data_IF_078915430356
#
_entry.id   IF_078915430356
#
_cell.length_a   1.000
_cell.length_b   1.000
_cell.length_c   1.000
_cell.angle_alpha   90.00
_cell.angle_beta   90.00
_cell.angle_gamma   90.00
#
_symmetry.space_group_name_H-M   'P 1'
#
loop_
_entity.id
_entity.type
_entity.pdbx_description
1 polymer ?
#
# COMPACT_ATOMS: atom_id res chain seq x y z
N UNK A 1 43.54 -6.88 -72.89
CA UNK A 1 43.92 -8.61 -71.89
C UNK A 1 42.98 -8.36 -71.07
N UNK A 2 42.67 -9.04 -70.13
CA UNK A 2 41.64 -9.81 -70.79
C UNK A 2 40.47 -10.43 -69.52
N UNK A 3 39.42 -10.55 -70.04
CA UNK A 3 38.54 -11.33 -68.99
C UNK A 3 39.15 -12.87 -68.75
N UNK A 4 38.72 -13.97 -67.83
CA UNK A 4 37.25 -13.80 -66.41
C UNK A 4 37.84 -14.68 -65.68
N UNK A 5 37.54 -14.42 -64.61
CA UNK A 5 37.43 -16.08 -63.18
C UNK A 5 36.36 -15.80 -62.63
N UNK A 6 35.33 -16.84 -63.01
CA UNK A 6 34.14 -17.84 -62.34
C UNK A 6 35.14 -18.63 -61.45
N UNK A 7 34.12 -18.35 -60.12
CA UNK A 7 34.19 -20.16 -59.66
C UNK A 7 32.84 -20.06 -58.88
N UNK A 8 32.38 -21.54 -59.25
CA UNK A 8 30.81 -21.93 -58.53
C UNK A 8 31.70 -22.79 -57.24
N UNK A 9 30.24 -22.72 -56.78
CA UNK A 9 29.74 -24.02 -55.88
C UNK A 9 29.49 -23.47 -54.70
N UNK A 10 28.24 -23.40 -53.92
CA UNK A 10 27.87 -24.63 -53.20
C UNK A 10 26.87 -23.79 -52.80
N UNK A 11 25.35 -24.49 -53.25
CA UNK A 11 24.03 -24.46 -52.51
C UNK A 11 24.17 -25.00 -51.34
N UNK A 12 23.40 -24.19 -49.98
CA UNK A 12 22.89 -25.01 -49.16
C UNK A 12 21.70 -24.89 -49.16
N UNK A 13 20.94 -26.01 -49.64
CA UNK A 13 19.44 -26.41 -49.35
C UNK A 13 18.70 -25.55 -48.25
N UNK A 14 17.45 -25.63 -48.87
CA UNK A 14 16.90 -25.09 -47.50
C UNK A 14 16.45 -26.14 -46.66
N UNK A 15 16.81 -25.75 -45.41
CA UNK A 15 16.69 -26.64 -44.22
C UNK A 15 15.27 -26.51 -43.75
N UNK A 16 14.15 -27.58 -44.12
CA UNK A 16 12.59 -27.05 -43.58
C UNK A 16 13.24 -27.76 -42.35
N UNK A 17 13.20 -26.53 -41.74
CA UNK A 17 13.18 -26.42 -40.09
C UNK A 17 11.90 -25.52 -39.72
N UNK A 18 10.85 -25.51 -39.76
CA UNK A 18 10.21 -24.69 -38.87
C UNK A 18 9.87 -25.22 -37.71
N UNK A 19 10.68 -24.30 -37.34
CA UNK A 19 10.29 -24.14 -35.46
C UNK A 19 9.32 -23.55 -35.47
N UNK A 20 8.35 -23.81 -35.53
CA UNK A 20 7.10 -22.73 -35.19
C UNK A 20 7.62 -22.31 -33.51
N UNK A 21 8.63 -21.95 -33.48
CA UNK A 21 8.42 -20.91 -32.19
C UNK A 21 6.91 -20.29 -31.89
N UNK A 22 6.29 -20.73 -31.03
CA UNK A 22 5.10 -20.64 -30.59
C UNK A 22 5.49 -19.72 -29.46
N UNK A 23 5.73 -18.48 -30.51
CA UNK A 23 5.33 -17.34 -29.54
C UNK A 23 4.22 -17.39 -29.56
N UNK A 24 3.81 -18.34 -28.50
CA UNK A 24 2.27 -17.37 -27.78
C UNK A 24 2.00 -15.97 -27.69
N UNK A 25 1.33 -15.53 -28.99
CA UNK A 25 0.74 -14.06 -28.40
C UNK A 25 -0.17 -14.22 -27.65
N UNK A 26 1.12 -14.22 -26.18
CA UNK A 26 0.10 -14.00 -25.07
C UNK A 26 -1.03 -12.34 -25.60
N UNK A 27 -1.67 -12.71 -26.14
CA UNK A 27 -2.81 -11.50 -26.91
C UNK A 27 -2.20 -10.21 -26.03
N UNK A 28 -1.96 -9.26 -26.97
CA UNK A 28 -2.22 -7.88 -26.77
C UNK A 28 -2.85 -7.21 -25.51
N UNK A 29 -2.74 -6.91 -24.61
CA UNK A 29 -4.07 -6.45 -23.73
C UNK A 29 -4.44 -5.63 -24.62
N UNK A 30 -5.95 -5.60 -23.97
CA UNK A 30 -6.89 -4.83 -24.91
C UNK A 30 -6.52 -3.35 -23.99
N UNK A 31 -6.99 -2.09 -24.34
CA UNK A 31 -7.25 -1.10 -23.89
C UNK A 31 -7.71 -1.10 -22.55
N UNK A 32 -9.52 -1.59 -22.78
CA UNK A 32 -10.56 -1.67 -21.30
C UNK A 32 -9.09 -2.45 -19.91
N UNK A 33 -8.90 -3.77 -20.94
CA UNK A 33 -8.12 -4.65 -19.53
C UNK A 33 -7.08 -4.16 -18.77
N UNK A 34 -5.85 -3.36 -19.36
CA UNK A 34 -5.36 -2.66 -19.16
C UNK A 34 -5.65 -1.34 -18.43
N UNK A 35 -6.64 -0.96 -18.60
CA UNK A 35 -8.00 0.42 -17.66
C UNK A 35 -8.09 -0.30 -16.39
N UNK A 36 -8.92 -1.50 -16.46
CA UNK A 36 -8.88 -2.00 -15.24
C UNK A 36 -7.78 -2.40 -14.87
N UNK A 37 -6.46 -2.52 -15.11
CA UNK A 37 -5.17 -2.78 -14.29
C UNK A 37 -4.92 -1.59 -13.23
N UNK A 38 -4.85 -1.01 -14.41
CA UNK A 38 -4.72 0.80 -13.49
C UNK A 38 -5.41 1.07 -12.57
N UNK A 39 -6.76 0.47 -12.31
CA UNK A 39 -7.73 0.67 -11.10
C UNK A 39 -7.09 0.08 -9.84
N UNK A 40 -6.88 -1.68 -10.36
CA UNK A 40 -6.39 -2.53 -9.38
C UNK A 40 -5.10 -2.29 -8.89
N UNK A 41 -4.23 -1.43 -9.46
CA UNK A 41 -2.65 -0.66 -9.11
C UNK A 41 -3.62 0.24 -7.90
N UNK A 42 -4.09 1.20 -8.53
CA UNK A 42 -4.48 1.99 -7.85
C UNK A 42 -5.61 1.56 -6.35
N UNK A 43 -6.19 1.06 -6.67
CA UNK A 43 -6.94 0.49 -5.01
C UNK A 43 -5.81 -0.16 -4.43
N UNK A 44 -5.07 -1.01 -4.85
CA UNK A 44 -3.48 -1.57 -4.08
C UNK A 44 -2.82 -0.49 -3.44
N UNK A 45 -2.49 0.26 -4.57
CA UNK A 45 -1.55 1.71 -3.74
C UNK A 45 -2.09 2.27 -2.60
N UNK A 46 -3.72 2.72 -2.54
CA UNK A 46 -4.74 3.64 -1.59
C UNK A 46 -4.41 2.63 -0.69
N UNK A 47 -4.50 1.07 -0.44
CA UNK A 47 -4.58 0.53 0.86
C UNK A 47 -3.00 0.53 1.59
N UNK A 48 -2.05 0.38 0.42
CA UNK A 48 -0.58 0.50 1.21
C UNK A 48 -0.48 1.81 1.61
N UNK A 49 -1.42 3.32 1.30
CA UNK A 49 -0.78 4.00 1.82
C UNK A 49 -1.62 4.31 3.06
N UNK A 50 -3.08 3.87 3.44
CA UNK A 50 -3.77 4.22 4.31
C UNK A 50 -3.02 2.83 5.60
N UNK A 51 -2.03 1.68 5.02
CA UNK A 51 -0.73 0.62 6.13
C UNK A 51 0.28 2.20 6.55
N UNK A 52 0.59 2.87 5.61
CA UNK A 52 1.73 4.09 6.00
C UNK A 52 1.46 4.79 6.70
N UNK A 53 0.12 5.65 6.41
CA UNK A 53 -0.26 6.38 7.36
C UNK A 53 -0.65 5.96 8.35
N UNK A 54 -1.37 4.63 8.99
CA UNK A 54 -1.70 4.58 10.49
C UNK A 54 -0.67 3.95 11.06
N UNK A 55 0.64 3.45 10.12
CA UNK A 55 1.60 3.14 11.36
C UNK A 55 2.21 4.27 11.51
N UNK A 56 2.74 5.42 10.72
CA UNK A 56 3.01 6.30 11.26
C UNK A 56 2.59 7.08 12.10
N UNK A 57 1.17 7.46 12.36
CA UNK A 57 0.17 7.84 13.00
C UNK A 57 0.52 7.13 14.59
N UNK A 58 0.20 5.80 14.34
CA UNK A 58 0.54 5.29 15.96
C UNK A 58 1.86 5.40 16.46
N UNK A 59 2.58 5.83 15.49
CA UNK A 59 3.98 6.04 16.37
C UNK A 59 4.21 6.98 16.89
N UNK A 60 3.86 8.10 15.99
CA UNK A 60 3.73 9.50 16.47
C UNK A 60 2.89 10.06 17.69
N UNK A 61 1.74 9.19 17.55
CA UNK A 61 0.70 9.21 18.44
C UNK A 61 0.58 8.01 19.43
N UNK A 62 1.49 7.70 20.30
CA UNK A 62 1.39 6.07 21.15
C UNK A 62 0.28 6.39 21.71
N UNK A 63 -1.19 5.34 21.69
CA UNK A 63 -2.23 5.88 22.78
C UNK A 63 -1.89 5.47 24.15
N UNK A 64 -1.88 6.11 25.22
CA UNK A 64 -1.10 5.88 25.90
C UNK A 64 -2.08 4.38 26.48
N UNK A 65 -1.58 3.79 27.47
CA UNK A 65 -2.11 2.56 28.11
C UNK A 65 -3.21 3.49 28.86
N UNK A 66 -4.08 3.12 28.71
CA UNK A 66 -5.15 3.77 29.74
C UNK A 66 -5.15 2.85 31.06
N UNK A 67 -5.07 3.77 31.46
CA UNK A 67 -4.42 3.41 33.02
C UNK A 67 -5.70 2.26 33.45
N UNK A 68 -5.33 0.98 32.51
CA UNK A 68 -6.03 -0.38 33.41
C UNK A 68 -6.18 -0.14 35.03
N UNK A 69 -7.32 -0.28 35.42
CA UNK A 69 -7.41 -0.03 36.64
C UNK A 69 -6.71 -1.14 37.31
N UNK A 70 -5.91 -0.64 37.97
CA UNK A 70 -5.57 -1.92 38.63
C UNK A 70 -6.49 -3.67 39.27
N UNK A 71 -6.13 -4.28 38.97
CA UNK A 71 -7.66 -5.33 39.04
C UNK A 71 -7.71 -5.32 40.60
N UNK A 72 -8.54 -4.64 41.09
CA UNK A 72 -9.36 -4.94 42.43
C UNK A 72 -9.63 -6.59 42.42
N UNK A 73 -9.22 -6.95 42.36
CA UNK A 73 -9.13 -8.34 42.92
C UNK A 73 -9.40 -9.00 44.25
N UNK A 74 -10.89 -8.62 44.51
CA UNK A 74 -11.17 -9.01 45.94
C UNK A 74 -11.54 -10.45 46.23
N UNK A 75 -10.20 -10.95 46.61
CA UNK A 75 -10.18 -12.30 46.96
C UNK A 75 -9.85 -12.52 48.49
N UNK A 76 -11.23 -12.43 49.65
CA UNK A 76 -11.23 -12.48 50.93
C UNK A 76 -11.55 -14.23 50.57
N UNK A 77 -10.33 -14.90 51.52
CA UNK A 77 -10.64 -16.41 52.00
C UNK A 77 -8.99 -17.38 51.97
N UNK A 78 -8.20 -17.06 53.15
CA UNK A 78 -7.53 -18.45 52.95
C UNK A 78 -8.46 -18.99 54.32
N UNK A 79 -8.88 -19.98 53.71
CA UNK A 79 -9.34 -21.02 54.80
C UNK A 79 -9.03 -21.55 55.90
N UNK A 80 -9.47 -21.69 56.57
CA UNK A 80 -9.55 -22.75 58.01
C UNK A 80 -10.81 -23.51 58.49
N UNK A 81 -11.19 -24.63 58.62
CA UNK A 81 -12.87 -25.04 58.81
C UNK A 81 -12.92 -25.23 60.23
N UNK A 82 -14.65 -25.34 60.19
CA UNK A 82 -15.32 -26.12 61.19
C UNK A 82 -17.35 -26.08 60.43
N UNK A 83 -17.36 -27.27 59.85
CA UNK A 83 -18.48 -27.51 59.79
C UNK A 83 -19.20 -27.78 61.24
N UNK A 84 -20.15 -27.26 61.51
CA UNK A 84 -21.62 -28.02 62.37
C UNK A 84 -22.99 -27.37 60.95
N UNK A 85 -23.79 -28.72 60.48
CA UNK A 85 -24.78 -29.13 60.33
C UNK A 85 -25.82 -27.71 58.96
N UNK A 86 -26.37 -27.97 58.40
CA UNK A 86 -27.98 -28.80 58.11
C UNK A 86 -28.43 -28.19 56.59
N UNK A 87 -28.65 -28.88 55.47
CA UNK A 87 -29.46 -29.27 55.08
C UNK A 87 -30.07 -27.90 53.96
N UNK A 88 -29.49 -27.92 52.58
CA UNK A 88 -31.22 -28.38 51.63
C UNK A 88 -30.59 -28.42 50.50
N UNK A 89 -31.07 -29.06 49.47
CA UNK A 89 -30.66 -28.69 48.04
C UNK A 89 -31.35 -28.16 47.01
N UNK A 90 -30.73 -27.65 45.82
CA UNK A 90 -31.11 -27.78 44.65
C UNK A 90 -30.24 -27.88 43.69
N UNK A 91 -30.68 -28.37 42.59
CA UNK A 91 -29.56 -28.37 41.58
C UNK A 91 -29.96 -27.29 40.80
N UNK A 92 -29.21 -27.03 39.81
CA UNK A 92 -29.63 -26.34 38.61
C UNK A 92 -27.94 -25.95 37.73
N UNK A 93 -28.18 -26.96 36.52
CA UNK A 93 -27.16 -27.09 35.62
C UNK A 93 -27.80 -25.61 34.45
N UNK A 94 -26.68 -25.61 33.80
CA UNK A 94 -26.29 -24.71 32.39
C UNK A 94 -24.72 -24.98 32.29
N UNK A 95 -24.52 -25.62 31.20
CA UNK A 95 -24.32 -25.40 30.09
C UNK A 95 -23.76 -24.55 29.37
N UNK A 96 -22.43 -24.11 28.66
CA UNK A 96 -21.71 -23.25 27.76
C UNK A 96 -21.81 -21.72 27.51
N UNK A 97 -20.04 -21.75 27.34
CA UNK A 97 -19.85 -20.31 27.62
C UNK A 97 -18.01 -20.07 27.67
N UNK A 98 -17.52 -20.79 26.91
CA UNK A 98 -16.30 -20.90 26.99
C UNK A 98 -16.21 -19.21 26.05
N UNK A 99 -16.65 -18.30 27.07
CA UNK A 99 -15.98 -16.80 25.98
C UNK A 99 -14.76 -16.79 26.73
N UNK A 100 -14.15 -16.13 25.21
CA UNK A 100 -12.63 -15.81 25.35
C UNK A 100 -12.83 -14.33 25.85
N UNK A 101 -12.84 -14.40 26.65
CA UNK A 101 -12.49 -13.12 27.75
C UNK A 101 -10.77 -13.09 27.50
N UNK A 102 -10.27 -11.82 26.70
CA UNK A 102 -9.20 -12.49 26.05
C UNK A 102 -8.56 -11.89 25.43
N UNK A 103 -8.97 -10.21 24.60
CA UNK A 103 -8.78 -9.37 23.65
C UNK A 103 -8.39 -8.04 24.39
N UNK A 104 -7.27 -8.14 25.48
CA UNK A 104 -6.91 -7.37 26.06
C UNK A 104 -6.29 -6.64 25.05
N UNK A 105 -7.04 -5.49 24.23
CA UNK A 105 -5.94 -4.42 23.40
C UNK A 105 -5.25 -3.70 24.26
N UNK A 106 -4.03 -4.56 24.51
CA UNK A 106 -3.00 -3.52 24.75
C UNK A 106 -2.46 -3.43 23.26
N UNK A 107 -2.62 -2.39 22.79
CA UNK A 107 -1.86 -1.71 21.95
C UNK A 107 -0.45 -1.72 22.19
N UNK A 108 0.58 -2.53 22.20
CA UNK A 108 2.29 -2.49 22.82
C UNK A 108 2.61 -1.18 21.58
N UNK A 109 2.95 0.09 22.20
CA UNK A 109 3.40 1.28 21.32
C UNK A 109 4.28 0.47 20.04
N UNK A 110 4.30 1.04 19.27
CA UNK A 110 5.17 0.73 17.94
C UNK A 110 6.29 1.19 17.96
N UNK A 111 7.47 0.63 18.28
CA UNK A 111 9.10 0.13 18.49
C UNK A 111 9.26 1.15 16.97
N UNK A 112 10.74 1.51 17.31
CA UNK A 112 11.11 2.72 16.07
C UNK A 112 11.53 1.56 14.70
N UNK A 113 12.14 0.45 15.61
CA UNK A 113 12.58 -0.56 14.30
C UNK A 113 11.17 -0.95 13.93
N UNK A 114 10.04 -1.45 14.45
CA UNK A 114 8.67 -1.90 13.80
C UNK A 114 8.34 -1.50 12.67
N UNK A 115 8.78 0.33 13.08
CA UNK A 115 7.88 1.45 12.13
C UNK A 115 9.00 1.19 11.07
N UNK A 116 10.25 1.45 10.99
CA UNK A 116 11.38 1.23 10.37
C UNK A 116 10.79 0.18 9.06
N UNK A 117 10.47 -0.89 9.50
CA UNK A 117 10.10 -2.64 8.53
C UNK A 117 9.03 -2.13 8.08
N UNK A 118 7.86 -1.30 8.67
CA UNK A 118 6.86 -1.20 8.24
C UNK A 118 6.63 -0.37 7.32
N UNK A 119 7.73 0.95 7.15
CA UNK A 119 7.83 1.85 6.03
C UNK A 119 8.96 1.46 5.32
N UNK A 120 9.32 0.95 5.57
CA UNK A 120 10.30 -0.32 4.19
C UNK A 120 9.24 -1.29 3.36
N UNK A 121 8.70 -2.13 3.64
CA UNK A 121 7.70 -2.74 2.96
C UNK A 121 6.71 -1.81 2.68
N UNK A 122 6.18 -1.31 2.96
CA UNK A 122 4.79 0.19 2.37
C UNK A 122 5.42 1.01 0.97
N UNK A 123 6.93 1.40 1.44
CA UNK A 123 7.39 1.51 0.45
C UNK A 123 8.04 1.27 -0.65
N UNK A 124 8.71 -0.42 -0.63
CA UNK A 124 8.57 -1.04 -1.51
C UNK A 124 7.62 -1.54 -2.57
N UNK A 125 6.20 -1.75 -1.91
CA UNK A 125 5.28 -1.84 -1.94
C UNK A 125 4.76 -0.60 -3.38
N UNK A 126 4.70 0.55 -3.00
CA UNK A 126 4.67 1.76 -3.98
C UNK A 126 5.37 1.93 -4.97
N UNK A 127 6.62 1.83 -4.62
CA UNK A 127 7.13 1.72 -5.77
C UNK A 127 6.68 0.51 -6.72
N UNK A 128 6.52 -0.40 -6.55
CA UNK A 128 6.14 -1.87 -7.26
C UNK A 128 4.72 -1.14 -7.83
N UNK A 129 4.40 -0.81 -7.20
CA UNK A 129 2.99 -0.08 -8.32
C UNK A 129 3.22 0.65 -9.11
N UNK A 130 3.96 1.77 -8.63
CA UNK A 130 4.73 2.56 -9.25
C UNK A 130 4.98 2.09 -11.13
N UNK A 131 6.23 0.69 -11.01
CA UNK A 131 6.86 -0.02 -12.14
C UNK A 131 5.62 -0.96 -12.82
N UNK A 132 4.56 -1.01 -12.18
CA UNK A 132 3.19 -1.80 -12.73
C UNK A 132 2.67 -0.60 -13.56
N UNK A 133 2.11 0.74 -12.80
CA UNK A 133 2.05 1.41 -13.39
C UNK A 133 2.02 1.94 -15.32
N UNK A 134 3.51 1.98 -14.96
CA UNK A 134 4.80 2.66 -15.87
C UNK A 134 4.35 1.15 -17.28
N UNK A 135 4.75 -0.11 -17.05
CA UNK A 135 4.45 -1.03 -17.72
C UNK A 135 3.01 -0.90 -18.17
N UNK A 136 1.89 -0.41 -17.71
CA UNK A 136 0.66 -0.31 -18.01
C UNK A 136 0.80 0.47 -19.19
N UNK A 137 0.84 1.88 -18.93
CA UNK A 137 1.46 3.41 -19.68
C UNK A 137 1.76 2.49 -20.78
N UNK A 138 2.92 1.80 -20.77
CA UNK A 138 3.34 1.51 -21.90
C UNK A 138 3.06 0.71 -23.28
N UNK A 139 2.35 -0.26 -22.63
CA UNK A 139 1.61 -1.18 -22.98
C UNK A 139 0.61 -0.28 -24.10
N UNK A 140 -0.13 0.66 -22.80
CA UNK A 140 -1.22 1.70 -23.74
C UNK A 140 -0.25 2.52 -24.80
N UNK A 141 0.36 2.57 -24.98
CA UNK A 141 1.31 3.43 -25.62
C UNK A 141 1.29 2.85 -26.92
N UNK A 142 1.66 1.36 -27.28
CA UNK A 142 1.64 1.01 -28.12
C UNK A 142 0.18 0.23 -28.78
N UNK A 143 -1.29 0.34 -27.55
CA UNK A 143 -2.27 -0.35 -28.13
C UNK A 143 -3.17 0.68 -28.95
N UNK A 144 -4.25 0.62 -29.13
CA UNK A 144 -5.48 0.55 -30.23
C UNK A 144 -6.07 2.56 -29.53
N UNK A 145 -5.56 2.43 -28.12
CA UNK A 145 -5.94 3.88 -27.69
C UNK A 145 -4.63 4.80 -27.33
N UNK A 146 -3.96 5.20 -27.77
CA UNK A 146 -2.55 5.76 -27.34
C UNK A 146 -2.73 6.47 -26.36
N UNK A 147 -3.98 7.18 -26.77
CA UNK A 147 -4.42 8.65 -25.37
C UNK A 147 -3.91 8.53 -24.01
N UNK A 148 -4.69 6.87 -23.79
CA UNK A 148 -5.19 6.89 -22.31
C UNK A 148 -3.41 6.55 -21.51
N UNK A 149 -2.10 6.45 -22.67
CA UNK A 149 -0.82 6.80 -21.91
C UNK A 149 -1.01 7.69 -21.39
N UNK A 150 -1.12 8.64 -22.34
CA UNK A 150 -0.88 10.17 -21.40
C UNK A 150 -1.79 10.28 -20.10
N UNK A 151 -2.79 9.56 -19.82
CA UNK A 151 -4.17 9.77 -18.58
C UNK A 151 -3.23 9.03 -17.41
N UNK A 152 -2.52 7.57 -17.69
CA UNK A 152 -1.81 7.26 -16.61
C UNK A 152 -0.41 7.38 -16.60
N UNK A 153 0.32 8.54 -17.50
CA UNK A 153 1.44 9.40 -17.08
C UNK A 153 0.83 10.84 -16.23
N UNK A 154 -0.61 11.31 -16.11
CA UNK A 154 -0.77 12.12 -15.67
C UNK A 154 -0.83 11.66 -13.98
N UNK A 155 -1.16 10.41 -13.91
CA UNK A 155 -1.66 9.58 -12.44
C UNK A 155 -0.22 9.31 -12.07
N UNK A 156 0.29 8.97 -12.70
CA UNK A 156 2.11 8.23 -12.05
C UNK A 156 2.85 9.38 -11.82
N UNK A 157 2.51 10.35 -12.37
CA UNK A 157 3.66 11.84 -12.01
C UNK A 157 2.56 12.81 -11.02
N UNK A 158 1.26 12.78 -10.86
CA UNK A 158 1.01 13.05 -9.53
C UNK A 158 1.39 12.50 -7.84
N UNK A 159 1.87 10.85 -8.52
CA UNK A 159 1.66 9.82 -7.32
C UNK A 159 3.00 10.05 -6.85
N UNK A 160 4.16 10.42 -7.98
CA UNK A 160 5.56 10.90 -7.45
C UNK A 160 5.72 11.88 -7.07
N UNK A 161 4.95 12.91 -6.60
CA UNK A 161 4.55 13.76 -6.08
C UNK A 161 3.66 13.85 -5.03
N UNK A 162 3.05 13.11 -5.00
CA UNK A 162 2.50 12.52 -3.53
C UNK A 162 3.90 11.89 -2.62
N UNK A 163 4.01 10.93 -3.01
CA UNK A 163 5.04 10.25 -2.32
C UNK A 163 6.08 11.51 -1.39
N UNK A 164 6.70 12.18 -2.91
CA UNK A 164 7.57 12.95 -2.19
C UNK A 164 7.27 14.14 -1.23
N UNK A 165 6.20 14.53 -0.84
CA UNK A 165 5.20 15.43 0.13
C UNK A 165 4.92 15.17 1.22
N UNK A 166 4.83 13.32 1.07
CA UNK A 166 4.25 12.69 2.24
C UNK A 166 5.84 12.30 2.79
N UNK A 167 6.54 11.99 2.40
CA UNK A 167 8.11 11.35 3.04
C UNK A 167 8.61 12.58 4.04
N UNK A 168 8.23 14.06 3.14
CA UNK A 168 9.10 15.34 3.48
C UNK A 168 8.34 15.75 4.51
N UNK A 169 7.07 15.75 4.78
CA UNK A 169 5.95 15.90 5.76
C UNK A 169 6.56 15.08 6.95
N UNK A 170 6.90 13.49 6.52
CA UNK A 170 6.81 12.94 7.91
C UNK A 170 8.29 13.10 8.72
N UNK A 171 8.99 13.04 7.66
CA UNK A 171 10.55 13.16 8.03
C UNK A 171 10.56 14.58 9.27
N UNK A 172 9.71 15.62 8.49
CA UNK A 172 9.58 16.87 9.72
C UNK A 172 8.72 16.76 10.61
N UNK A 173 7.59 15.81 10.76
CA UNK A 173 6.94 15.44 12.09
C UNK A 173 7.38 14.83 12.78
N UNK A 174 8.66 14.30 12.65
CA UNK A 174 9.30 13.31 13.57
C UNK A 174 10.06 14.26 14.16
N UNK A 175 11.14 14.98 13.22
CA UNK A 175 12.04 15.98 13.68
C UNK A 175 11.54 16.81 14.41
N UNK A 176 10.02 17.21 14.35
CA UNK A 176 9.54 17.97 15.31
C UNK A 176 9.01 17.43 16.40
N UNK A 177 8.69 16.11 16.13
CA UNK A 177 7.64 15.63 17.74
C UNK A 177 8.77 14.80 18.45
N UNK A 178 9.30 14.29 17.85
CA UNK A 178 10.57 13.25 18.27
C UNK A 178 11.85 13.94 18.12
N UNK A 179 11.92 14.74 19.01
CA UNK A 179 13.89 15.57 18.99
C UNK A 179 14.64 14.68 19.66
N UNK A 180 15.33 14.31 19.21
CA UNK A 180 16.58 13.20 19.95
C UNK A 180 17.56 14.15 20.65
N UNK A 181 17.84 13.62 22.11
CA UNK A 181 17.46 14.77 23.24
C UNK A 181 19.57 15.16 22.67
N UNK A 182 19.59 16.18 22.49
CA UNK A 182 20.46 17.52 22.26
C UNK A 182 20.68 18.11 21.12
N UNK A 183 19.15 18.14 20.45
CA UNK A 183 18.96 18.97 19.25
C UNK A 183 18.71 20.56 19.86
N UNK A 184 19.28 21.72 19.51
CA UNK A 184 19.20 22.62 19.98
C UNK A 184 17.64 23.50 19.34
N UNK A 185 17.30 24.82 19.47
CA UNK A 185 16.97 25.49 18.84
C UNK A 185 15.07 25.39 19.19
N UNK A 186 13.80 26.72 20.23
CA UNK A 186 12.78 26.44 20.57
C UNK A 186 12.07 27.02 19.48
N UNK A 187 12.78 28.09 18.62
CA UNK A 187 12.72 29.30 17.76
C UNK A 187 12.58 28.71 16.21
N UNK A 188 12.89 27.42 15.50
CA UNK A 188 12.27 26.88 14.38
C UNK A 188 10.92 25.77 14.56
N UNK A 189 10.42 26.15 15.52
CA UNK A 189 9.14 25.15 15.79
C UNK A 189 8.26 25.63 15.03
N UNK A 190 8.04 27.00 15.14
CA UNK A 190 6.83 27.59 14.24
C UNK A 190 6.97 27.38 12.70
N UNK A 191 8.12 27.88 12.13
CA UNK A 191 8.39 27.86 10.72
C UNK A 191 7.81 25.82 10.68
N UNK A 192 8.36 24.89 11.28
CA UNK A 192 8.26 23.73 11.13
C UNK A 192 6.97 23.28 11.22
N UNK A 193 6.28 24.07 11.75
CA UNK A 193 4.53 23.57 12.15
C UNK A 193 4.07 24.53 10.38
N UNK A 194 4.29 25.81 9.98
CA UNK A 194 3.50 25.95 8.81
C UNK A 194 4.10 25.22 7.69
N UNK A 195 5.22 24.86 7.99
CA UNK A 195 5.51 23.99 6.58
C UNK A 195 5.05 22.73 6.66
N UNK A 196 4.84 22.03 7.63
CA UNK A 196 3.74 20.56 8.00
C UNK A 196 2.41 20.58 7.59
N UNK A 197 1.69 22.02 7.98
CA UNK A 197 0.44 22.93 7.25
C UNK A 197 0.73 22.67 5.85
N UNK A 198 1.62 23.21 5.60
CA UNK A 198 1.61 23.36 4.15
C UNK A 198 1.76 22.05 2.98
N UNK A 199 2.62 21.02 3.37
CA UNK A 199 2.76 19.89 3.17
C UNK A 199 1.19 19.11 3.14
N UNK A 200 0.74 19.06 4.43
CA UNK A 200 -0.35 18.99 4.48
C UNK A 200 -1.25 18.90 2.97
N UNK A 201 -1.79 20.39 2.93
CA UNK A 201 -3.10 20.82 2.23
C UNK A 201 -2.10 19.89 0.97
N UNK A 202 -0.54 20.21 0.52
CA UNK A 202 -0.12 19.67 -0.67
C UNK A 202 -0.66 18.40 -0.86
N UNK A 203 -0.45 17.27 0.18
CA UNK A 203 -1.14 16.01 -0.11
C UNK A 203 -2.09 16.08 -0.15
N UNK A 204 -3.34 16.71 -0.24
CA UNK A 204 -4.61 16.68 -0.11
C UNK A 204 -4.89 17.09 -1.51
N UNK A 205 -4.50 18.25 -2.09
CA UNK A 205 -4.94 18.86 -3.48
C UNK A 205 -4.25 17.62 -4.09
N UNK A 206 -3.14 17.21 -4.03
CA UNK A 206 -2.73 15.97 -4.99
C UNK A 206 -3.44 14.59 -4.82
N UNK A 207 -4.09 14.32 -3.84
CA UNK A 207 -4.88 13.05 -3.61
C UNK A 207 -6.42 13.35 -4.17
N UNK A 208 -7.01 15.18 -4.68
CA UNK A 208 -7.90 15.21 -4.98
C UNK A 208 -7.87 14.72 -6.79
N UNK A 209 -6.52 15.21 -7.15
CA UNK A 209 -6.11 15.70 -8.30
C UNK A 209 -6.36 14.18 -8.77
N UNK A 210 -5.67 13.35 -8.23
CA UNK A 210 -5.52 11.79 -8.77
C UNK A 210 -6.84 11.28 -8.63
N UNK A 211 -7.81 11.65 -7.41
CA UNK A 211 -9.04 10.87 -7.76
C UNK A 211 -10.04 11.76 -9.03
N UNK A 212 -9.64 12.87 -9.10
CA UNK A 212 -10.43 13.63 -10.59
C UNK A 212 -9.74 12.60 -12.17
N UNK A 213 -8.45 12.07 -11.69
CA UNK A 213 -8.06 11.35 -12.96
C UNK A 213 -8.53 10.16 -12.81
N UNK A 214 -8.41 9.76 -11.91
CA UNK A 214 -9.23 8.21 -11.77
C UNK A 214 -10.39 8.38 -12.09
N UNK A 215 -11.46 9.18 -12.04
CA UNK A 215 -12.76 9.18 -12.63
C UNK A 215 -12.96 9.75 -13.98
N UNK A 216 -11.80 10.50 -14.71
CA UNK A 216 -11.49 10.33 -16.28
C UNK A 216 -11.21 8.52 -16.70
N UNK A 217 -10.04 7.91 -16.04
CA UNK A 217 -10.33 6.20 -16.23
C UNK A 217 -11.19 5.36 -15.91
N UNK A 218 -12.13 5.91 -15.40
CA UNK A 218 -14.02 5.39 -15.12
C UNK A 218 -14.71 5.75 -16.41
N UNK A 219 -14.23 7.10 -17.08
CA UNK A 219 -15.07 7.34 -17.91
C UNK A 219 -14.41 6.84 -19.26
N UNK A 220 -13.28 6.30 -19.64
CA UNK A 220 -12.69 5.99 -20.53
C UNK A 220 -12.87 4.84 -20.84
N UNK A 221 -12.96 3.71 -19.55
CA UNK A 221 -13.85 2.02 -19.34
C UNK A 221 -14.99 2.36 -19.52
N UNK A 222 -15.60 3.17 -19.26
CA UNK A 222 -16.90 2.50 -19.85
C UNK A 222 -17.60 3.14 -21.27
N UNK A 223 -16.84 4.12 -21.84
CA UNK A 223 -16.64 4.24 -23.42
C UNK A 223 -16.13 3.56 -24.42
N UNK A 224 -15.48 2.38 -23.90
CA UNK A 224 -14.21 1.24 -24.71
C UNK A 224 -15.30 0.09 -24.25
N UNK A 225 -16.24 0.10 -23.19
CA UNK A 225 -17.20 -1.17 -23.23
C UNK A 225 -18.28 -0.99 -23.72
N UNK A 226 -18.43 0.35 -24.19
CA UNK A 226 -19.90 0.37 -25.02
C UNK A 226 -19.19 0.44 -26.37
N UNK A 227 -18.24 0.58 -26.77
CA UNK A 227 -17.62 0.11 -28.12
C UNK A 227 -17.59 -0.88 -28.37
N UNK A 228 -17.35 -1.95 -27.09
CA UNK A 228 -16.88 -3.20 -27.24
C UNK A 228 -18.09 -4.05 -28.04
N UNK A 229 -19.06 -3.65 -27.07
CA UNK A 229 -20.97 -4.26 -27.29
C UNK A 229 -21.44 -4.35 -28.16
#
# INVERSE_FOLDING_TARGET
MPEPTHINGRDPAPAIGATQDSTESAGASTPLELLKAVKEVQERRISVWREYDDAFDTFLHPTAPSSAQAPVNGSQNNAHPHSTAETSASEHDSSNGRGCAGCSSTTVPLSADLLAQILQITTQALIECGHRLRTIQTELAHSAAPSLATLVDRIQTKENALLRSVVQRDQLRKTTLMPTEGGAERDDSGEAAERIAQLDETVKEIRVEIAELMQEVYAESVELQLAEG
#
